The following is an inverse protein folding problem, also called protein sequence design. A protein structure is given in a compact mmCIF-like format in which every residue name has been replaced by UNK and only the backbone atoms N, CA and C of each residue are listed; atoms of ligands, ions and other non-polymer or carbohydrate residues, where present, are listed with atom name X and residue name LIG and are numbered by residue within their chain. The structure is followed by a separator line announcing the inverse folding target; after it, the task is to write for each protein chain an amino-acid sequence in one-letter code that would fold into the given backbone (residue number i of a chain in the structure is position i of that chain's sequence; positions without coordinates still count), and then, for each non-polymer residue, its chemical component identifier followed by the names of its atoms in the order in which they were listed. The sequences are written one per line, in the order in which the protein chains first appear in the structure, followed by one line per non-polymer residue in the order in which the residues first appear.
data_IF_955218104110
#
_entry.id   IF_955218104110
#
_cell.length_a   1.000
_cell.length_b   1.000
_cell.length_c   1.000
_cell.angle_alpha   90.00
_cell.angle_beta   90.00
_cell.angle_gamma   90.00
#
_symmetry.space_group_name_H-M   'P 1'
#
loop_
_entity.id
_entity.type
_entity.pdbx_description
1 polymer ?
#
# COMPACT_ATOMS: atom_id res chain seq x y z
N UNK A 1 -10.23 26.32 -18.95
CA UNK A 1 -10.29 24.89 -18.47
C UNK A 1 -10.51 24.27 -19.33
N UNK A 2 -9.47 23.68 -20.36
CA UNK A 2 -9.72 22.42 -21.31
C UNK A 2 -10.38 21.20 -20.91
N UNK A 3 -11.69 21.03 -22.03
CA UNK A 3 -12.20 19.85 -21.48
C UNK A 3 -12.00 18.71 -21.70
N UNK A 4 -11.06 17.47 -21.02
CA UNK A 4 -10.45 16.29 -21.44
C UNK A 4 -11.02 15.30 -22.92
N UNK A 5 -10.41 15.11 -24.01
CA UNK A 5 -10.94 14.36 -24.73
C UNK A 5 -11.69 12.77 -24.17
N UNK A 6 -12.09 12.02 -24.63
CA UNK A 6 -11.95 10.58 -24.51
C UNK A 6 -11.06 10.13 -24.38
N UNK A 7 -10.11 10.09 -25.10
CA UNK A 7 -8.67 9.38 -25.18
C UNK A 7 -7.67 9.93 -23.97
N UNK A 8 -7.90 11.01 -23.45
CA UNK A 8 -7.16 11.72 -22.42
C UNK A 8 -7.86 11.05 -20.89
N UNK A 9 -9.15 10.49 -21.09
CA UNK A 9 -9.83 10.14 -20.28
C UNK A 9 -9.39 8.62 -20.01
N UNK A 10 -9.57 7.96 -21.04
CA UNK A 10 -9.34 5.98 -21.33
C UNK A 10 -7.65 6.30 -20.40
N UNK A 11 -6.24 7.34 -21.32
CA UNK A 11 -5.45 7.17 -20.83
C UNK A 11 -5.30 7.71 -19.23
N UNK A 12 -5.68 8.51 -18.34
CA UNK A 12 -5.83 8.76 -17.41
C UNK A 12 -6.19 7.37 -16.26
N UNK A 13 -7.53 6.56 -17.00
CA UNK A 13 -7.62 5.80 -16.12
C UNK A 13 -6.44 4.38 -16.19
N UNK A 14 -5.96 4.47 -17.17
CA UNK A 14 -5.02 3.26 -17.32
C UNK A 14 -3.70 3.55 -16.62
N UNK A 15 -3.29 5.10 -16.68
CA UNK A 15 -2.19 5.29 -15.80
C UNK A 15 -2.39 5.58 -13.74
N UNK A 16 -4.32 5.40 -13.63
CA UNK A 16 -5.09 5.28 -12.43
C UNK A 16 -4.47 3.88 -12.19
N UNK A 17 -4.99 3.04 -13.08
CA UNK A 17 -4.55 0.85 -13.02
C UNK A 17 -3.06 0.77 -12.38
N UNK A 18 -2.39 1.09 -13.52
CA UNK A 18 -1.04 1.27 -13.41
C UNK A 18 -0.46 1.54 -11.79
N UNK A 19 -0.98 3.10 -11.29
CA UNK A 19 -1.10 3.31 -9.98
C UNK A 19 -1.22 2.44 -8.85
N UNK A 20 -2.23 1.93 -9.32
CA UNK A 20 -2.98 0.97 -8.01
C UNK A 20 -2.23 -0.47 -8.15
N UNK A 21 -1.48 -0.90 -8.93
CA UNK A 21 -1.09 -2.13 -9.29
C UNK A 21 0.27 -1.79 -8.57
N UNK A 22 0.94 -0.73 -8.74
CA UNK A 22 2.23 -0.55 -8.31
C UNK A 22 2.11 -0.64 -6.73
N UNK A 23 1.23 0.19 -6.13
CA UNK A 23 0.72 0.03 -4.78
C UNK A 23 0.30 -1.48 -3.81
N UNK A 24 -0.36 -2.16 -4.77
CA UNK A 24 -0.54 -3.21 -4.30
C UNK A 24 0.64 -4.14 -4.11
N UNK A 25 1.48 -4.39 -5.06
CA UNK A 25 3.04 -4.89 -5.52
C UNK A 25 3.66 -4.25 -4.12
N UNK A 26 3.80 -3.17 -3.74
CA UNK A 26 4.73 -2.60 -2.60
C UNK A 26 3.66 -3.32 -1.03
N UNK A 27 2.97 -3.07 -1.04
CA UNK A 27 1.83 -3.68 0.24
C UNK A 27 2.45 -5.26 0.31
N UNK A 28 2.82 -6.06 -1.08
CA UNK A 28 3.09 -7.80 -0.78
C UNK A 28 4.58 -7.15 -0.73
N UNK A 29 5.47 -6.51 -0.84
CA UNK A 29 6.73 -6.69 -0.92
C UNK A 29 7.30 -6.43 0.78
N UNK A 30 6.33 -4.86 1.36
CA UNK A 30 6.50 -4.91 2.99
C UNK A 30 5.89 -6.42 3.52
N UNK A 31 5.00 -6.85 3.45
CA UNK A 31 4.42 -8.14 3.71
C UNK A 31 5.73 -9.26 4.05
N UNK A 32 6.20 -9.47 2.81
CA UNK A 32 7.46 -10.05 2.28
C UNK A 32 9.01 -10.00 3.20
N UNK A 33 9.21 -8.51 2.93
CA UNK A 33 10.66 -8.34 3.67
C UNK A 33 10.30 -8.39 4.91
N UNK A 34 9.71 -7.79 5.45
CA UNK A 34 9.03 -7.64 7.12
C UNK A 34 8.36 -8.64 7.62
N UNK A 35 7.71 -9.87 7.36
CA UNK A 35 6.94 -10.65 7.88
C UNK A 35 8.38 -11.66 8.82
N UNK A 36 9.35 -12.24 8.15
CA UNK A 36 10.29 -12.55 8.88
C UNK A 36 11.03 -12.23 10.12
N UNK A 37 11.45 -10.66 10.03
CA UNK A 37 12.85 -9.78 10.79
C UNK A 37 11.63 -9.42 12.17
N UNK A 38 10.20 -9.36 11.58
CA UNK A 38 9.32 -8.55 12.98
C UNK A 38 8.29 -9.82 13.31
N UNK A 39 8.48 -11.24 13.22
CA UNK A 39 7.46 -12.05 13.71
C UNK A 39 7.55 -12.40 14.96
N UNK A 40 8.52 -12.01 15.91
CA UNK A 40 8.20 -12.60 17.33
C UNK A 40 9.23 -11.97 18.21
N UNK A 41 9.11 -10.87 18.37
CA UNK A 41 10.41 -10.42 19.61
C UNK A 41 10.25 -10.66 20.42
N UNK A 42 9.04 -11.23 20.76
CA UNK A 42 8.23 -12.27 22.38
C UNK A 42 9.00 -13.49 22.30
N UNK A 43 9.96 -14.02 21.46
CA UNK A 43 10.26 -14.90 21.48
C UNK A 43 11.61 -14.80 22.07
N UNK A 44 12.29 -13.46 21.88
CA UNK A 44 13.50 -13.32 22.47
C UNK A 44 13.79 -13.10 23.76
N UNK A 45 12.73 -12.78 24.26
CA UNK A 45 12.89 -12.90 26.30
C UNK A 45 12.84 -14.16 26.78
N UNK A 46 12.95 -15.13 26.12
CA UNK A 46 13.13 -16.41 26.41
C UNK A 46 14.38 -16.72 26.40
N UNK A 47 15.58 -16.20 25.90
CA UNK A 47 16.77 -15.94 25.69
C UNK A 47 18.07 -15.18 25.46
N UNK A 48 17.25 -13.59 25.95
CA UNK A 48 18.13 -12.32 25.69
C UNK A 48 16.79 -11.69 27.19
N UNK A 49 17.77 -11.13 27.64
CA UNK A 49 17.46 -10.44 29.37
C UNK A 49 17.73 -9.30 29.32
N UNK A 50 16.96 -8.46 30.20
CA UNK A 50 17.87 -6.93 30.72
C UNK A 50 17.65 -6.12 29.57
N UNK A 51 17.92 -5.09 29.99
CA UNK A 51 17.11 -3.49 29.64
C UNK A 51 17.68 -3.36 28.23
N UNK A 52 18.45 -3.78 27.36
CA UNK A 52 18.84 -4.09 25.96
C UNK A 52 18.11 -4.60 25.14
N UNK A 53 17.40 -5.82 25.79
CA UNK A 53 16.70 -6.88 25.37
C UNK A 53 14.72 -5.97 25.30
N UNK A 54 14.62 -5.33 26.35
CA UNK A 54 13.06 -5.16 26.38
C UNK A 54 12.82 -3.49 25.34
N UNK A 55 14.22 -2.79 25.16
CA UNK A 55 14.24 -1.88 24.44
C UNK A 55 14.11 -2.26 23.00
N UNK A 56 14.56 -3.42 22.25
CA UNK A 56 14.71 -4.18 21.06
C UNK A 56 13.29 -4.47 21.18
N UNK A 57 12.76 -5.32 21.74
CA UNK A 57 10.95 -5.68 21.54
C UNK A 57 10.21 -4.72 21.35
N UNK A 58 10.37 -3.51 22.20
CA UNK A 58 9.35 -2.04 22.37
C UNK A 58 9.87 -1.64 20.78
N UNK A 59 10.86 -1.79 20.11
CA UNK A 59 11.14 -0.83 18.90
C UNK A 59 10.28 -1.70 18.19
N UNK A 60 11.01 -3.52 18.13
CA UNK A 60 10.73 -4.42 16.80
C UNK A 60 8.90 -4.12 16.73
N UNK A 61 8.23 -3.93 18.10
CA UNK A 61 6.73 -3.95 18.08
C UNK A 61 6.34 -2.43 17.20
N UNK A 62 7.10 -1.53 17.69
CA UNK A 62 6.60 0.16 17.55
C UNK A 62 6.99 -0.23 15.49
N UNK A 63 8.06 -0.71 15.43
CA UNK A 63 8.31 -1.21 13.68
C UNK A 63 7.47 -1.92 13.17
N UNK A 64 6.67 -2.98 13.81
CA UNK A 64 5.63 -4.18 13.18
C UNK A 64 4.64 -3.52 12.79
N UNK A 65 3.94 -2.38 13.64
CA UNK A 65 3.25 -1.57 13.50
C UNK A 65 3.16 -0.40 12.74
N UNK A 66 4.05 -0.10 12.24
CA UNK A 66 4.27 1.00 11.10
C UNK A 66 4.16 0.71 9.76
N UNK A 67 4.96 -0.78 9.80
CA UNK A 67 4.73 -1.39 8.79
C UNK A 67 3.32 -1.54 8.14
N UNK A 68 2.81 -2.20 9.26
CA UNK A 68 1.15 -2.64 8.69
C UNK A 68 0.47 -1.58 8.38
N UNK A 69 0.81 -0.51 9.30
CA UNK A 69 -0.20 1.05 8.86
C UNK A 69 -0.02 1.19 7.08
N UNK A 70 1.74 1.07 6.84
CA UNK A 70 1.92 1.25 6.00
C UNK A 70 1.45 0.42 4.52
N UNK A 71 1.38 -0.98 4.53
CA UNK A 71 0.92 -2.12 3.95
C UNK A 71 -0.81 -1.46 3.37
N UNK A 72 -1.23 -1.22 4.85
CA UNK A 72 -3.03 -0.56 4.44
C UNK A 72 -3.36 0.55 3.74
N UNK A 73 -2.04 1.34 4.08
CA UNK A 73 -2.33 2.57 3.34
C UNK A 73 -1.83 2.63 1.79
N UNK A 74 -0.53 1.90 1.14
CA UNK A 74 -0.73 1.48 0.08
C UNK A 74 -2.08 0.62 -0.50
N UNK A 75 -2.62 -0.48 0.53
CA UNK A 75 -4.02 -1.21 -0.06
C UNK A 75 -5.38 -0.15 -0.21
N UNK A 76 -5.32 0.39 0.71
CA UNK A 76 -6.51 1.78 0.83
C UNK A 76 -6.11 2.36 -0.23
N UNK A 77 -4.91 2.57 -0.64
CA UNK A 77 -4.54 4.14 -2.08
C UNK A 77 -5.16 3.59 -3.77
N UNK A 78 -4.46 1.98 -3.55
CA UNK A 78 -4.64 1.29 -4.56
C UNK A 78 -6.06 0.98 -5.47
N UNK A 79 -7.29 0.83 -3.71
CA UNK A 79 -8.69 0.50 -4.14
C UNK A 79 -9.23 2.01 -4.43
N UNK A 80 -8.95 3.32 -3.56
CA UNK A 80 -9.24 4.23 -4.63
C UNK A 80 -8.84 4.60 -5.60
N UNK A 81 -7.80 4.40 -6.17
CA UNK A 81 -7.47 4.31 -7.36
C UNK A 81 -7.90 4.02 -8.86
N UNK A 82 -8.08 2.49 -7.99
CA UNK A 82 -9.29 1.44 -8.93
C UNK A 82 -10.74 2.61 -9.18
N UNK A 83 -11.16 2.60 -7.93
CA UNK A 83 -12.73 3.29 -8.32
C UNK A 83 -12.27 4.42 -9.11
N UNK A 84 -11.57 5.15 -8.83
CA UNK A 84 -10.83 6.62 -9.59
C UNK A 84 -10.48 6.23 -11.37
N UNK A 85 -10.16 5.14 -11.81
CA UNK A 85 -9.97 4.63 -12.96
C UNK A 85 -11.16 4.22 -13.46
N UNK A 86 -12.54 3.06 -12.69
CA UNK A 86 -13.69 3.13 -13.12
C UNK A 86 -14.70 4.51 -13.44
N UNK A 87 -14.57 5.03 -12.56
CA UNK A 87 -15.47 6.08 -12.65
C UNK A 87 -14.49 7.37 -14.11
N UNK A 88 -13.85 7.33 -14.39
CA UNK A 88 -12.89 7.95 -15.28
C UNK A 88 -13.39 7.61 -16.92
N UNK A 89 -13.57 5.62 -16.52
CA UNK A 89 -13.52 5.03 -17.58
C UNK A 89 -15.54 5.36 -18.20
N UNK A 90 -16.43 5.86 -16.78
CA UNK A 90 -17.47 5.95 -17.12
C UNK A 90 -17.58 7.01 -17.74
N UNK A 91 -16.97 7.98 -17.56
CA UNK A 91 -17.08 9.34 -18.00
C UNK A 91 -16.81 9.70 -19.47
N UNK A 92 -15.57 8.92 -20.13
CA UNK A 92 -14.98 8.47 -21.37
C UNK A 92 -16.07 7.40 -22.45
N UNK A 93 -16.52 6.95 -21.34
CA UNK A 93 -18.18 6.02 -21.94
C UNK A 93 -19.16 7.21 -22.59
N UNK A 94 -19.37 8.00 -21.83
CA UNK A 94 -20.56 9.23 -22.38
C UNK A 94 -19.94 10.37 -22.86
N UNK A 95 -18.94 10.23 -23.47
CA UNK A 95 -18.30 11.42 -25.03
C UNK A 95 -18.81 10.89 -26.04
N UNK A 96 -18.94 11.65 -26.92
CA UNK A 96 -19.28 11.42 -28.10
C UNK A 96 -17.89 10.86 -28.73
N UNK A 97 -17.84 9.64 -29.76
CA UNK A 97 -16.99 9.28 -30.36
C UNK A 97 -16.07 10.43 -31.51
#
# INVERSE_FOLDING_TARGET
MTIPSQAQLLRQAADKDLLAATFMRYAEELDGVFSATLAQPQTADAFWKGPAAGRFITETMRRASEIRMLRESCASTADRLRRQAELTRAEAAQMPM
#
